data_IF_996348182850
#
_entry.id   IF_996348182850
#
_cell.length_a   1.000
_cell.length_b   1.000
_cell.length_c   1.000
_cell.angle_alpha   90.00
_cell.angle_beta   90.00
_cell.angle_gamma   90.00
#
_symmetry.space_group_name_H-M   'P 1'
#
loop_
_entity.id
_entity.type
_entity.pdbx_description
1 polymer ?
#
# COMPACT_ATOMS: atom_id res chain seq x y z
N UNK A 1 9.19 8.00 -28.72
CA UNK A 1 10.21 9.07 -28.04
C UNK A 1 9.44 9.96 -27.13
N UNK A 2 9.23 9.52 -25.95
CA UNK A 2 8.69 10.65 -25.07
C UNK A 2 10.02 10.46 -24.31
N UNK A 3 10.79 11.33 -23.42
CA UNK A 3 11.75 11.48 -22.05
C UNK A 3 10.51 11.27 -21.11
N UNK A 4 11.15 10.69 -20.01
CA UNK A 4 10.56 10.72 -18.72
C UNK A 4 11.66 12.07 -18.46
N UNK A 5 10.92 13.57 -18.99
CA UNK A 5 10.96 14.78 -18.03
C UNK A 5 10.33 14.27 -16.64
N UNK A 6 11.64 14.55 -15.42
CA UNK A 6 11.48 14.39 -14.11
C UNK A 6 10.23 15.40 -13.94
N UNK A 7 9.32 15.11 -13.80
CA UNK A 7 7.78 15.05 -12.83
C UNK A 7 8.34 15.26 -11.63
N UNK A 8 9.18 16.18 -11.20
CA UNK A 8 9.32 15.96 -10.14
C UNK A 8 8.13 15.74 -8.89
N UNK A 9 8.36 14.64 -8.35
CA UNK A 9 7.34 14.17 -7.01
C UNK A 9 7.90 15.19 -5.50
N UNK A 10 7.42 16.22 -5.46
CA UNK A 10 7.90 16.93 -4.65
C UNK A 10 7.09 16.38 -3.24
N UNK A 11 7.63 15.90 -2.08
CA UNK A 11 7.04 15.20 -1.34
C UNK A 11 8.01 15.00 0.29
N UNK A 12 8.28 16.46 0.17
CA UNK A 12 8.79 16.79 1.92
C UNK A 12 9.26 18.24 1.84
N UNK A 13 9.60 18.90 2.90
CA UNK A 13 9.85 20.02 2.98
C UNK A 13 11.60 20.00 3.29
N UNK A 14 11.91 18.48 3.16
CA UNK A 14 13.39 18.65 3.27
C UNK A 14 13.40 17.30 1.90
N UNK A 15 14.12 17.26 1.15
CA UNK A 15 14.04 16.62 -0.20
C UNK A 15 14.64 15.16 0.35
N UNK A 16 15.16 14.79 0.97
CA UNK A 16 16.68 13.79 0.76
C UNK A 16 16.38 13.44 2.50
N UNK A 17 15.65 13.02 3.73
CA UNK A 17 15.78 12.90 4.65
C UNK A 17 14.17 12.18 5.24
N UNK A 18 14.16 10.83 5.10
CA UNK A 18 12.94 10.05 6.00
C UNK A 18 13.13 10.54 7.89
N UNK A 19 11.63 9.98 8.07
CA UNK A 19 12.05 9.67 9.84
C UNK A 19 12.26 8.39 10.21
N UNK A 20 11.82 7.28 9.06
CA UNK A 20 11.96 5.70 9.50
C UNK A 20 13.33 5.84 10.01
N UNK A 21 14.07 5.30 11.04
CA UNK A 21 15.04 4.44 10.93
C UNK A 21 15.36 3.12 10.45
N UNK A 22 16.47 2.88 9.65
CA UNK A 22 16.69 1.92 9.10
C UNK A 22 17.65 0.94 9.72
N UNK A 23 17.41 0.55 10.85
CA UNK A 23 18.08 -0.21 11.74
C UNK A 23 17.37 -1.21 12.82
N UNK A 24 17.47 -2.62 12.76
CA UNK A 24 16.95 -3.62 13.78
C UNK A 24 17.35 -2.63 15.32
N UNK A 25 16.09 -2.84 16.09
CA UNK A 25 16.42 -2.16 17.69
C UNK A 25 17.90 -2.66 17.98
N UNK A 26 17.72 -4.01 17.58
CA UNK A 26 19.27 -4.71 18.63
C UNK A 26 20.57 -4.51 17.76
N UNK A 27 20.91 -4.28 16.70
CA UNK A 27 21.60 -3.23 15.71
C UNK A 27 22.24 -2.46 16.40
N UNK A 28 20.84 -1.28 16.73
CA UNK A 28 21.35 0.47 17.06
C UNK A 28 21.83 0.02 18.83
N UNK A 29 21.60 -0.69 19.56
CA UNK A 29 22.17 -1.22 20.92
C UNK A 29 23.48 -1.30 20.53
N UNK A 30 23.89 -2.71 19.48
CA UNK A 30 25.12 -2.94 19.60
C UNK A 30 26.14 -1.79 18.93
N UNK A 31 25.34 -1.16 17.90
CA UNK A 31 26.27 0.45 17.27
C UNK A 31 26.83 1.11 18.81
N UNK A 32 25.82 1.33 19.57
CA UNK A 32 26.03 2.03 20.92
C UNK A 32 26.84 1.88 21.54
N UNK A 33 26.87 0.24 21.87
CA UNK A 33 27.88 -0.48 22.31
C UNK A 33 29.67 -0.37 21.90
N UNK A 34 29.31 -0.52 20.71
CA UNK A 34 30.76 -0.28 19.67
C UNK A 34 31.04 1.32 19.72
N UNK A 35 30.34 1.77 19.80
CA UNK A 35 30.57 3.47 19.96
C UNK A 35 31.57 3.76 20.79
N UNK A 36 31.52 2.98 21.89
CA UNK A 36 33.18 2.97 23.09
C UNK A 36 32.56 4.05 24.79
N UNK A 37 31.07 4.52 24.51
CA UNK A 37 32.03 5.54 25.37
C UNK A 37 30.83 5.36 26.56
N UNK A 38 30.53 4.06 26.66
CA UNK A 38 30.09 3.08 28.03
C UNK A 38 30.94 1.73 28.68
N UNK A 39 30.85 2.25 29.58
CA UNK A 39 32.05 1.24 30.02
C UNK A 39 31.67 -0.04 30.65
N UNK A 40 31.98 -1.12 30.79
CA UNK A 40 31.91 -2.63 31.07
C UNK A 40 30.56 -2.56 31.63
N UNK A 41 30.33 -1.93 33.02
CA UNK A 41 29.42 -1.51 34.04
C UNK A 41 28.38 -1.28 33.20
N UNK A 42 28.08 0.03 33.01
CA UNK A 42 27.16 0.90 31.97
C UNK A 42 26.70 0.19 30.90
N UNK A 43 27.35 -0.92 30.09
CA UNK A 43 26.77 -1.46 29.31
C UNK A 43 25.76 -2.79 29.57
N UNK A 44 25.98 -3.51 31.15
CA UNK A 44 25.50 -4.57 31.33
C UNK A 44 23.78 -3.57 32.17
N UNK A 45 24.19 -2.17 32.63
CA UNK A 45 23.27 -1.78 33.26
C UNK A 45 22.44 -1.03 31.75
N UNK A 46 23.14 -0.40 30.88
CA UNK A 46 22.29 0.09 29.73
C UNK A 46 21.56 -0.61 28.94
N UNK A 47 22.13 -2.41 29.12
CA UNK A 47 21.29 -3.30 28.52
C UNK A 47 20.02 -3.48 29.06
N UNK A 48 20.02 -4.01 30.76
CA UNK A 48 18.88 -3.82 31.79
C UNK A 48 17.77 -2.90 31.07
N UNK A 49 17.93 -1.35 31.20
CA UNK A 49 17.84 -0.02 30.48
C UNK A 49 16.37 -0.27 29.09
N UNK A 50 16.99 -0.86 28.23
CA UNK A 50 17.15 -1.34 27.04
C UNK A 50 15.76 -2.45 27.11
N UNK A 51 15.84 -3.12 27.68
CA UNK A 51 15.22 -4.56 28.19
C UNK A 51 13.71 -3.91 28.63
N UNK A 52 13.59 -3.31 30.08
CA UNK A 52 12.25 -2.59 30.61
C UNK A 52 11.98 -1.75 30.10
N UNK A 53 12.50 -0.89 29.47
CA UNK A 53 11.93 0.23 27.98
C UNK A 53 11.28 -0.33 27.06
N UNK A 54 11.64 -1.71 26.56
CA UNK A 54 11.14 -2.58 25.51
C UNK A 54 9.88 -3.54 26.09
N UNK A 55 9.69 -3.54 26.87
CA UNK A 55 8.81 -4.34 28.26
C UNK A 55 7.77 -3.21 27.96
N UNK A 56 7.53 -2.18 28.20
CA UNK A 56 7.09 -0.91 28.77
C UNK A 56 6.38 -0.78 27.29
N UNK A 57 6.72 -0.43 26.44
CA UNK A 57 6.27 0.13 25.34
C UNK A 57 5.47 -1.52 24.46
N UNK A 58 5.85 -2.66 24.71
CA UNK A 58 4.72 -3.73 24.45
C UNK A 58 3.64 -3.87 25.10
N UNK A 59 3.69 -3.48 26.69
CA UNK A 59 2.96 -3.20 27.30
C UNK A 59 1.56 -1.96 26.82
N UNK A 60 2.33 -0.95 26.33
CA UNK A 60 1.32 0.08 26.13
C UNK A 60 0.70 -0.32 24.70
N UNK A 61 1.64 -1.17 23.46
CA UNK A 61 0.75 -0.66 22.40
C UNK A 61 -0.23 -2.30 22.41
N UNK A 62 -0.18 -3.17 23.49
CA UNK A 62 -1.43 -4.15 23.69
C UNK A 62 -2.32 -3.68 23.77
N UNK A 63 -2.76 -2.76 24.53
CA UNK A 63 -3.75 -2.24 24.17
C UNK A 63 -4.14 -1.30 22.77
N UNK A 64 -3.26 -0.87 22.36
CA UNK A 64 -3.63 -0.42 20.77
C UNK A 64 -4.05 -1.36 20.38
N UNK A 65 -3.20 -2.61 20.28
CA UNK A 65 -3.95 -3.48 19.18
C UNK A 65 -5.20 -4.15 19.66
N UNK A 66 -5.43 -4.34 20.74
CA UNK A 66 -7.19 -4.68 20.92
C UNK A 66 -7.63 -3.29 21.12
N UNK A 67 -7.61 -2.16 21.11
CA UNK A 67 -8.49 -1.35 20.98
C UNK A 67 -8.69 -1.31 19.05
N UNK A 68 -7.82 -1.36 18.04
CA UNK A 68 -8.17 -1.22 17.13
C UNK A 68 -9.18 -2.73 16.34
N UNK A 69 -8.60 -3.78 17.06
CA UNK A 69 -9.52 -4.88 16.90
C UNK A 69 -10.89 -4.58 17.20
N UNK A 70 -11.18 -4.32 18.54
CA UNK A 70 -12.78 -3.91 19.00
C UNK A 70 -13.71 -3.22 17.87
N UNK A 71 -13.13 -1.44 17.42
CA UNK A 71 -13.44 -1.04 16.18
C UNK A 71 -13.68 -0.88 15.19
N UNK A 72 -12.62 -2.47 14.42
CA UNK A 72 -12.70 -2.77 13.35
C UNK A 72 -13.89 -4.04 13.36
N UNK A 73 -13.75 -4.47 14.38
CA UNK A 73 -14.75 -5.91 14.62
C UNK A 73 -16.35 -5.55 14.08
N UNK A 74 -16.87 -5.00 13.47
CA UNK A 74 -18.32 -4.62 12.83
C UNK A 74 -17.96 -4.49 11.32
N UNK A 75 -16.89 -4.05 10.87
CA UNK A 75 -16.45 -4.02 9.64
C UNK A 75 -15.68 -4.56 9.12
N UNK A 76 -14.97 -5.93 9.82
CA UNK A 76 -14.05 -6.63 9.25
C UNK A 76 -15.09 -7.85 8.18
N UNK A 77 -14.66 -8.18 7.14
CA UNK A 77 -15.34 -9.25 6.31
C UNK A 77 -14.80 -10.61 6.42
N UNK A 78 -13.72 -10.81 7.41
CA UNK A 78 -12.74 -12.06 7.70
C UNK A 78 -13.39 -12.36 9.50
N UNK A 79 -14.56 -12.39 9.23
CA UNK A 79 -15.01 -12.76 10.85
C UNK A 79 -15.39 -14.35 11.21
N UNK A 80 -14.24 -14.33 12.44
CA UNK A 80 -14.37 -15.89 12.54
C UNK A 80 -14.93 -16.48 13.76
N UNK A 81 -15.54 -15.03 14.74
CA UNK A 81 -15.93 -15.20 15.77
C UNK A 81 -17.73 -14.95 15.77
N UNK A 82 -18.16 -15.28 16.61
CA UNK A 82 -19.93 -15.14 17.17
C UNK A 82 -19.48 -13.65 17.90
N UNK A 83 -20.43 -12.52 17.46
CA UNK A 83 -20.96 -11.51 18.45
C UNK A 83 -22.10 -11.53 18.60
N UNK A 84 -22.45 -11.09 19.73
CA UNK A 84 -23.89 -10.64 20.57
C UNK A 84 -24.26 -9.23 20.38
N UNK A 85 -23.49 -8.37 19.98
CA UNK A 85 -23.49 -7.04 20.07
C UNK A 85 -23.84 -6.92 19.19
N UNK A 86 -25.17 -5.61 18.80
CA UNK A 86 -25.88 -5.20 18.13
C UNK A 86 -24.81 -3.68 18.06
N UNK A 87 -24.65 -3.16 16.29
CA UNK A 87 -24.23 -2.12 16.23
C UNK A 87 -25.86 -1.20 15.46
N UNK A 88 -25.74 -0.43 16.22
CA UNK A 88 -26.45 0.79 15.71
C UNK A 88 -25.89 1.64 15.27
N UNK A 89 -26.45 2.51 13.99
CA UNK A 89 -25.75 3.16 13.17
C UNK A 89 -24.83 4.22 13.91
N UNK A 90 -25.24 4.91 14.94
CA UNK A 90 -24.45 5.55 15.66
C UNK A 90 -23.10 4.95 16.24
N UNK A 91 -23.36 3.95 16.63
CA UNK A 91 -22.43 3.12 17.52
C UNK A 91 -21.29 2.41 15.66
N UNK A 92 -21.71 2.33 14.75
CA UNK A 92 -20.76 2.65 13.94
C UNK A 92 -19.71 3.22 13.52
N UNK A 93 -20.54 4.69 13.45
CA UNK A 93 -20.16 5.65 13.13
C UNK A 93 -19.09 5.96 14.36
N UNK A 94 -19.23 5.65 15.43
CA UNK A 94 -18.02 5.84 16.52
C UNK A 94 -16.70 4.91 16.44
N UNK A 95 -17.52 3.58 15.98
CA UNK A 95 -16.16 2.73 15.79
C UNK A 95 -15.28 2.87 14.43
N UNK A 96 -15.69 3.52 13.65
CA UNK A 96 -15.25 4.00 12.20
C UNK A 96 -14.19 4.86 12.91
N UNK A 97 -14.65 6.16 13.85
CA UNK A 97 -13.97 7.47 13.53
C UNK A 97 -12.86 7.10 14.70
N UNK A 98 -13.01 6.34 15.46
CA UNK A 98 -11.98 5.98 16.33
C UNK A 98 -10.83 4.47 15.77
N UNK A 99 -11.16 3.95 14.90
CA UNK A 99 -10.78 2.78 14.57
C UNK A 99 -9.67 4.23 13.20
N UNK A 100 -9.96 4.81 12.42
CA UNK A 100 -9.42 5.61 11.56
C UNK A 100 -8.62 6.29 12.61
N UNK A 101 -8.77 6.84 13.99
CA UNK A 101 -8.16 7.92 14.19
C UNK A 101 -6.50 6.79 14.73
N UNK A 102 -7.21 6.09 15.34
CA UNK A 102 -6.08 4.83 15.30
C UNK A 102 -5.51 4.53 14.79
N UNK A 103 -6.10 4.53 13.78
CA UNK A 103 -4.99 3.72 12.47
C UNK A 103 -3.76 4.22 12.00
N UNK A 104 -4.41 5.94 11.73
CA UNK A 104 -3.51 6.98 11.21
C UNK A 104 -2.39 7.31 12.45
N UNK A 105 -2.68 7.35 13.88
CA UNK A 105 -1.56 7.73 15.29
C UNK A 105 -0.56 6.41 15.01
N UNK A 106 -1.21 5.12 15.00
CA UNK A 106 -0.14 4.06 14.94
C UNK A 106 0.78 3.83 13.90
N UNK A 107 0.40 4.57 12.38
CA UNK A 107 1.23 4.74 11.41
C UNK A 107 1.97 5.63 11.38
N UNK A 108 1.22 6.76 12.18
CA UNK A 108 2.28 8.34 12.38
C UNK A 108 3.17 7.46 13.42
N UNK A 109 3.34 6.93 14.47
CA UNK A 109 3.74 6.13 15.28
C UNK A 109 5.41 5.23 14.56
N UNK A 110 4.80 4.54 13.67
CA UNK A 110 5.25 3.92 12.51
C UNK A 110 6.21 4.85 11.45
N UNK A 111 6.49 6.37 11.63
CA UNK A 111 6.88 6.60 10.88
C UNK A 111 6.41 6.42 9.20
N UNK A 112 5.12 6.35 9.36
CA UNK A 112 4.63 6.29 7.82
C UNK A 112 3.87 7.65 7.54
N UNK A 113 3.72 8.03 5.98
CA UNK A 113 3.22 9.16 6.16
C UNK A 113 2.21 9.06 4.69
N UNK A 114 1.10 10.34 4.76
CA UNK A 114 -0.32 9.92 3.95
C UNK A 114 0.07 10.26 2.58
N UNK A 115 0.14 9.47 1.88
CA UNK A 115 -0.33 9.61 -0.05
C UNK A 115 -1.31 10.64 0.13
N UNK A 116 -0.72 11.86 -0.56
CA UNK A 116 -1.73 12.39 -0.92
C UNK A 116 -2.58 12.70 -2.27
N UNK A 117 -3.96 12.95 -2.00
CA UNK A 117 -4.60 13.00 -3.12
C UNK A 117 -4.41 13.28 -4.38
N UNK A 118 -2.99 14.36 -4.32
CA UNK A 118 -2.90 14.94 -5.50
C UNK A 118 -1.70 13.98 -6.23
N UNK A 119 -0.79 13.30 -4.99
CA UNK A 119 0.02 11.65 -5.78
C UNK A 119 -0.82 10.90 -6.27
N UNK A 120 -1.78 10.10 -5.70
CA UNK A 120 -2.91 9.48 -6.24
C UNK A 120 -3.30 9.68 -7.58
N UNK A 121 -3.92 10.84 -7.60
CA UNK A 121 -4.24 11.77 -9.17
C UNK A 121 -2.91 11.57 -10.01
N UNK A 122 -1.97 11.90 -9.75
CA UNK A 122 -0.64 11.91 -10.27
C UNK A 122 -0.18 10.61 -10.80
N UNK A 123 -0.06 9.31 -10.39
CA UNK A 123 -0.25 8.20 -10.59
C UNK A 123 -0.95 7.47 -10.81
N UNK A 124 -2.08 7.88 -11.06
CA UNK A 124 -3.39 7.68 -12.77
C UNK A 124 -3.08 8.21 -13.63
N UNK A 125 -2.85 9.23 -13.61
CA UNK A 125 -2.54 9.77 -14.99
C UNK A 125 -1.12 9.44 -15.47
N UNK A 126 -0.04 9.25 -14.73
CA UNK A 126 1.34 8.67 -15.42
C UNK A 126 1.60 7.42 -15.89
N UNK A 127 2.15 7.15 -17.12
CA UNK A 127 2.19 5.83 -18.00
C UNK A 127 3.40 5.09 -16.67
N UNK A 128 2.31 4.11 -16.21
CA UNK A 128 2.76 2.79 -15.88
C UNK A 128 3.46 2.31 -16.30
N UNK A 129 4.38 1.29 -15.63
CA UNK A 129 5.44 0.32 -17.08
C UNK A 129 4.87 -0.78 -17.10
N UNK A 130 3.49 -1.11 -16.75
CA UNK A 130 3.24 -2.27 -17.37
C UNK A 130 2.14 -1.27 -18.63
N UNK A 131 1.98 -2.07 -19.58
CA UNK A 131 1.29 -1.43 -21.28
C UNK A 131 0.02 -0.79 -21.46
N UNK A 132 -0.60 -1.10 -20.23
CA UNK A 132 -1.50 -1.23 -20.00
C UNK A 132 -2.55 -0.33 -19.20
N UNK A 133 -3.50 0.53 -19.07
CA UNK A 133 -3.71 1.77 -18.09
C UNK A 133 -5.30 1.18 -17.47
N UNK A 134 -5.11 0.90 -16.17
CA UNK A 134 -6.16 0.90 -15.39
C UNK A 134 -6.32 1.72 -14.94
N UNK A 135 -8.13 1.48 -14.61
CA UNK A 135 -9.26 2.34 -14.71
C UNK A 135 -10.15 2.26 -12.94
N UNK A 136 -9.67 2.84 -11.90
CA UNK A 136 -10.35 3.06 -10.64
C UNK A 136 -11.16 3.55 -9.92
N UNK A 137 -12.70 2.89 -9.63
CA UNK A 137 -14.01 3.52 -9.49
C UNK A 137 -14.14 4.25 -8.12
N UNK A 138 -13.61 4.94 -7.80
CA UNK A 138 -13.73 5.31 -6.90
C UNK A 138 -15.02 5.80 -5.87
N UNK A 139 -15.88 6.34 -6.85
CA UNK A 139 -17.42 6.16 -6.62
C UNK A 139 -17.49 4.77 -5.51
N UNK A 140 -17.25 3.47 -5.96
CA UNK A 140 -17.46 2.44 -4.81
C UNK A 140 -16.84 2.69 -3.30
N UNK A 141 -15.92 3.84 -3.24
CA UNK A 141 -15.49 3.23 -1.86
C UNK A 141 -16.37 4.91 -0.84
N UNK A 142 -16.99 4.81 0.01
CA UNK A 142 -17.30 5.37 1.22
C UNK A 142 -15.88 6.22 1.34
N UNK A 143 -14.69 5.91 1.97
CA UNK A 143 -13.21 6.39 2.24
C UNK A 143 -12.09 5.67 2.03
N UNK A 144 -11.02 5.96 1.75
CA UNK A 144 -10.16 4.98 1.68
C UNK A 144 -8.81 6.25 2.07
N UNK A 145 -7.84 5.50 2.56
CA UNK A 145 -6.37 6.14 3.38
C UNK A 145 -4.98 4.97 2.63
N UNK A 146 -4.50 5.50 2.13
CA UNK A 146 -3.16 5.36 1.83
C UNK A 146 -1.77 6.04 2.44
N UNK A 147 -0.52 4.66 3.07
CA UNK A 147 0.13 5.28 4.28
C UNK A 147 1.62 4.81 3.47
N UNK A 148 2.74 5.43 3.35
CA UNK A 148 3.59 4.69 2.86
C UNK A 148 5.23 5.00 3.48
N UNK A 149 5.75 4.35 3.89
CA UNK A 149 6.89 4.40 4.42
C UNK A 149 7.93 4.20 3.15
N UNK A 150 9.32 4.60 3.64
CA UNK A 150 10.14 4.29 2.54
C UNK A 150 10.33 4.89 1.13
N UNK A 151 11.12 5.34 0.61
CA UNK A 151 11.19 5.79 -0.28
C UNK A 151 12.49 5.53 -1.22
N UNK A 152 12.24 4.90 -1.89
CA UNK A 152 13.75 4.61 -3.08
C UNK A 152 13.81 4.51 -4.38
N UNK A 153 14.76 4.65 -5.18
CA UNK A 153 14.68 4.47 -6.66
C UNK A 153 15.42 3.62 -7.02
N UNK A 154 14.28 2.04 -7.34
CA UNK A 154 14.67 1.01 -8.03
C UNK A 154 15.31 1.18 -9.26
N UNK A 155 16.52 0.33 -9.98
CA UNK A 155 16.86 -0.14 -11.21
C UNK A 155 16.10 -1.17 -11.45
N UNK A 156 15.08 -1.27 -12.71
CA UNK A 156 14.63 -2.00 -13.29
C UNK A 156 15.21 -2.28 -14.73
N UNK A 157 15.17 -3.42 -15.23
CA UNK A 157 15.44 -3.80 -16.09
C UNK A 157 14.05 -4.56 -17.47
N UNK A 158 14.22 -3.24 -18.37
CA UNK A 158 13.32 -3.63 -19.37
C UNK A 158 13.63 -3.98 -20.32
N UNK A 159 13.11 -5.30 -21.25
CA UNK A 159 13.24 -5.73 -22.41
C UNK A 159 12.31 -5.09 -23.12
N UNK A 160 12.98 -4.46 -24.44
CA UNK A 160 12.59 -3.36 -25.26
C UNK A 160 11.89 -4.38 -26.64
N UNK A 161 13.13 -5.06 -27.09
CA UNK A 161 13.26 -6.19 -28.40
C UNK A 161 13.87 -7.28 -27.53
N UNK A 162 13.69 -7.83 -28.68
CA UNK A 162 14.24 -9.69 -28.46
C UNK A 162 16.16 -9.73 -27.71
N UNK A 163 16.94 -8.73 -28.05
CA UNK A 163 18.28 -8.80 -27.30
C UNK A 163 18.21 -7.40 -26.53
N UNK A 164 17.78 -6.34 -26.77
CA UNK A 164 17.80 -5.08 -25.85
C UNK A 164 17.29 -5.04 -24.51
N UNK A 165 18.15 -5.14 -24.16
CA UNK A 165 17.67 -4.29 -22.20
C UNK A 165 17.88 -3.04 -21.70
N UNK A 166 16.89 -2.39 -21.61
CA UNK A 166 17.37 -0.86 -21.31
C UNK A 166 17.13 -1.27 -19.25
N UNK A 167 18.06 -0.23 -18.58
CA UNK A 167 17.83 0.11 -17.03
C UNK A 167 17.24 2.03 -17.15
N UNK A 168 16.05 1.52 -16.53
CA UNK A 168 15.26 2.56 -16.08
C UNK A 168 15.44 3.05 -14.51
N UNK A 169 15.08 4.10 -13.97
CA UNK A 169 15.14 4.47 -12.43
C UNK A 169 14.12 4.18 -12.35
N UNK A 170 12.95 3.69 -11.18
CA UNK A 170 11.86 3.43 -10.83
C UNK A 170 11.88 4.34 -9.53
N UNK A 171 10.66 5.44 -8.96
CA UNK A 171 10.59 5.63 -7.54
C UNK A 171 9.89 4.51 -7.21
N UNK A 172 9.54 4.15 -6.29
CA UNK A 172 8.95 2.40 -5.44
C UNK A 172 8.86 3.42 -3.81
N UNK A 173 7.85 3.00 -3.44
CA UNK A 173 7.60 3.22 -1.79
C UNK A 173 7.89 1.62 -1.59
N UNK A 174 8.56 1.54 -0.49
CA UNK A 174 8.96 0.45 0.55
C UNK A 174 8.19 -0.15 0.81
N UNK A 175 6.99 0.47 1.86
CA UNK A 175 6.04 -0.46 2.35
C UNK A 175 4.47 0.79 1.78
N UNK A 176 3.42 0.11 1.65
CA UNK A 176 2.53 1.16 2.03
C UNK A 176 1.41 0.23 2.62
N UNK A 177 0.38 0.72 3.65
CA UNK A 177 -0.78 0.35 4.38
C UNK A 177 -1.52 1.23 3.61
N UNK A 178 -2.57 0.08 3.27
CA UNK A 178 -4.14 0.70 2.99
C UNK A 178 -5.03 0.24 3.85
N UNK A 179 -6.48 1.50 3.82
CA UNK A 179 -7.58 0.94 4.46
C UNK A 179 -8.38 1.36 3.32
N UNK A 180 -9.38 0.71 3.09
CA UNK A 180 -10.91 1.23 2.32
C UNK A 180 -11.88 0.69 2.76
N UNK A 181 -13.06 1.82 2.60
CA UNK A 181 -14.30 1.08 3.27
C UNK A 181 -15.21 0.85 2.27
N UNK A 182 -15.83 0.43 2.25
CA UNK A 182 -17.06 0.10 1.10
C UNK A 182 -18.37 0.48 0.95
N UNK A 183 -18.44 1.11 -0.04
CA UNK A 183 -20.11 1.78 0.55
C UNK A 183 -21.24 0.67 0.87
N UNK A 184 -22.57 1.11 1.04
CA UNK A 184 -23.25 0.04 1.65
C UNK A 184 -23.69 -0.93 0.14
N UNK A 185 -24.55 -2.02 1.01
CA UNK A 185 -25.53 -2.49 0.04
C UNK A 185 -26.40 -1.68 -0.55
N UNK A 186 -27.24 -0.71 -0.58
CA UNK A 186 -28.37 -0.26 -0.91
C UNK A 186 -27.69 1.02 -2.41
N UNK A 187 -26.15 1.50 -1.94
CA UNK A 187 -25.39 1.70 -3.36
C UNK A 187 -25.59 0.85 -4.67
N UNK A 188 -24.56 -0.26 -4.12
CA UNK A 188 -24.49 -1.22 -5.15
C UNK A 188 -25.87 -2.02 -5.84
N UNK A 189 -27.43 -2.13 -5.07
CA UNK A 189 -28.09 -2.52 -5.72
C UNK A 189 -28.49 -1.26 -6.50
N UNK A 190 -28.24 -0.22 -5.97
CA UNK A 190 -28.79 0.73 -7.02
C UNK A 190 -28.03 1.02 -8.56
N UNK A 191 -26.50 0.41 -8.20
CA UNK A 191 -25.82 0.92 -9.39
C UNK A 191 -25.27 -0.69 -10.21
N UNK A 192 -26.82 -1.47 -9.76
CA UNK A 192 -26.59 -3.05 -10.31
C UNK A 192 -25.38 -3.46 -10.70
N UNK A 193 -24.37 -3.23 -9.61
CA UNK A 193 -23.53 -4.19 -10.08
C UNK A 193 -23.28 -5.43 -9.93
N UNK A 194 -23.24 -6.48 -11.17
CA UNK A 194 -23.02 -8.30 -10.62
C UNK A 194 -21.55 -8.44 -9.97
N UNK A 195 -21.87 -9.24 -9.30
CA UNK A 195 -20.80 -10.20 -9.50
C UNK A 195 -19.77 -9.08 -8.21
N UNK A 196 -20.08 -8.39 -7.04
CA UNK A 196 -18.87 -8.53 -6.56
C UNK A 196 -18.39 -9.29 -5.25
N UNK A 197 -17.36 -8.78 -5.25
CA UNK A 197 -16.29 -10.07 -4.75
C UNK A 197 -15.83 -9.88 -3.47
N UNK A 198 -16.54 -8.26 -2.66
CA UNK A 198 -16.40 -7.52 -1.31
C UNK A 198 -17.68 -7.50 -0.84
N UNK A 199 -17.62 -7.67 0.70
CA UNK A 199 -19.08 -7.02 2.00
C UNK A 199 -19.08 -5.87 1.64
N UNK A 200 -20.71 -5.64 1.03
CA UNK A 200 -21.19 -4.38 1.09
C UNK A 200 -20.71 -3.78 2.43
N UNK A 201 -20.25 -2.53 2.73
CA UNK A 201 -20.34 -1.63 4.00
C UNK A 201 -18.68 -2.57 4.92
N UNK A 202 -18.37 -3.24 4.54
CA UNK A 202 -16.98 -3.41 5.14
C UNK A 202 -16.27 -2.73 4.84
N UNK A 203 -14.70 -2.77 6.03
CA UNK A 203 -13.82 -2.11 5.74
C UNK A 203 -12.72 -3.59 4.68
N UNK A 204 -11.47 -3.17 4.34
CA UNK A 204 -10.62 -3.64 3.76
C UNK A 204 -9.24 -3.06 4.32
N UNK A 205 -8.01 -3.66 5.07
CA UNK A 205 -6.95 -3.34 5.28
C UNK A 205 -5.99 -4.08 4.19
N UNK A 206 -5.02 -3.84 4.05
CA UNK A 206 -3.43 -4.01 3.44
C UNK A 206 -2.56 -3.95 3.56
N UNK A 207 -1.15 -4.37 3.37
CA UNK A 207 0.15 -3.82 3.50
C UNK A 207 0.85 -4.73 2.54
N UNK A 208 1.25 -3.65 1.85
CA UNK A 208 2.14 -4.11 0.77
C UNK A 208 3.41 -3.53 0.71
N UNK A 209 4.61 -3.77 -0.32
CA UNK A 209 5.87 -3.94 -0.66
C UNK A 209 6.25 -3.29 -1.47
N UNK A 210 7.61 -2.32 -2.39
CA UNK A 210 7.51 -2.38 -3.44
C UNK A 210 6.97 -1.58 -4.37
N UNK A 211 6.10 -0.83 -4.19
CA UNK A 211 4.98 -0.39 -4.48
C UNK A 211 5.40 0.89 -5.43
N UNK A 212 5.82 0.78 -6.92
CA UNK A 212 6.13 1.94 -8.14
C UNK A 212 5.11 3.00 -8.16
N UNK A 213 5.86 4.03 -7.79
CA UNK A 213 4.82 5.71 -7.42
C UNK A 213 3.85 5.28 -8.42
N UNK A 214 4.30 5.37 -9.39
CA UNK A 214 3.24 5.73 -11.19
C UNK A 214 2.34 4.27 -11.12
N UNK A 215 2.40 3.46 -10.22
CA UNK A 215 1.77 2.13 -10.18
C UNK A 215 0.28 1.80 -8.81
N UNK A 216 0.21 2.97 -8.42
CA UNK A 216 -0.50 2.93 -7.15
C UNK A 216 -1.84 2.38 -7.20
N UNK A 217 -2.70 2.66 -8.41
CA UNK A 217 -3.81 2.61 -9.42
C UNK A 217 -3.67 0.91 -8.81
N UNK A 218 -3.03 0.06 -9.02
CA UNK A 218 -3.40 -1.39 -8.79
C UNK A 218 -3.49 -2.14 -8.03
N UNK A 219 -3.34 -1.36 -6.52
CA UNK A 219 -3.54 -1.82 -5.30
C UNK A 219 -4.94 -1.67 -4.69
N UNK A 220 -6.03 -0.73 -5.97
CA UNK A 220 -7.02 -0.81 -5.30
C UNK A 220 -8.24 -2.36 -5.94
N UNK A 221 -8.86 -2.51 -5.17
CA UNK A 221 -9.60 -3.89 -5.19
C UNK A 221 -10.68 -3.94 -6.53
N UNK A 222 -11.38 -2.90 -7.13
CA UNK A 222 -11.82 -2.49 -8.17
C UNK A 222 -11.55 -2.18 -9.57
N UNK A 223 -9.97 -2.53 -9.52
CA UNK A 223 -9.50 -1.73 -10.69
C UNK A 223 -9.74 -2.40 -11.83
N UNK A 224 -10.18 -2.14 -12.91
CA UNK A 224 -10.68 -2.87 -14.34
C UNK A 224 -10.04 -2.56 -15.25
N UNK A 225 -9.03 -3.48 -16.41
CA UNK A 225 -8.31 -3.16 -17.63
C UNK A 225 -9.24 -2.14 -18.46
N UNK A 226 -8.46 -0.98 -18.28
CA UNK A 226 -8.61 -0.18 -19.72
C UNK A 226 -7.55 -0.08 -21.38
N UNK A 227 -7.84 -0.10 -22.08
CA UNK A 227 -6.88 -0.49 -23.21
C UNK A 227 -6.47 0.87 -23.80
N UNK A 228 -5.35 1.60 -23.58
CA UNK A 228 -4.85 2.66 -23.97
C UNK A 228 -4.84 3.13 -25.29
N UNK A 229 -5.16 4.28 -26.08
CA UNK A 229 -5.90 4.85 -26.97
C UNK A 229 -4.80 4.50 -28.55
N UNK A 230 -3.66 4.07 -28.13
CA UNK A 230 -2.74 3.60 -29.02
C UNK A 230 -2.90 2.04 -29.27
N UNK A 231 -3.37 0.92 -28.32
CA UNK A 231 -3.69 -0.09 -28.51
C UNK A 231 -4.76 -0.35 -28.71
N UNK A 232 -6.18 0.68 -28.82
CA UNK A 232 -7.57 0.35 -29.42
C UNK A 232 -7.34 0.80 -30.81
N UNK A 233 -6.24 1.70 -31.18
CA UNK A 233 -5.99 2.26 -32.22
C UNK A 233 -4.89 1.19 -33.13
N UNK A 234 -4.11 0.68 -32.89
CA UNK A 234 -3.32 -0.70 -32.50
C UNK A 234 -4.30 -2.11 -33.09
N UNK A 235 -5.10 -2.09 -32.39
CA UNK A 235 -6.38 -3.17 -32.45
C UNK A 235 -7.36 -3.17 -33.89
N UNK A 236 -7.56 -1.65 -33.89
CA UNK A 236 -8.06 -1.27 -34.45
C UNK A 236 -7.60 -0.72 -36.25
N UNK A 237 -6.39 -0.96 -36.02
CA UNK A 237 -5.19 -0.21 -37.56
C UNK A 237 -4.98 -1.97 -37.85
N UNK A 238 -4.78 -2.95 -37.20
CA UNK A 238 -4.88 -4.16 -37.76
C UNK A 238 -5.59 -4.90 -38.43
N UNK A 239 -7.61 -4.25 -37.92
CA UNK A 239 -8.22 -4.88 -38.56
C UNK A 239 -8.62 -3.90 -40.58
N UNK A 240 -8.06 -2.26 -40.06
CA UNK A 240 -7.56 -1.34 -41.55
C UNK A 240 -6.72 -2.03 -42.70
N UNK A 241 -5.14 -2.37 -41.82
CA UNK A 241 -4.03 -2.63 -42.97
C UNK A 241 -3.98 -4.32 -43.25
N UNK A 242 -4.84 -4.99 -42.97
CA UNK A 242 -4.87 -6.21 -43.34
C UNK A 242 -6.31 -6.88 -43.66
N UNK A 243 -7.00 -6.61 -41.89
CA UNK A 243 -8.37 -7.04 -42.08
C UNK A 243 -9.81 -7.17 -42.97
N UNK A 244 -9.36 -5.80 -43.88
CA UNK A 244 -10.47 -4.90 -44.67
C UNK A 244 -9.96 -5.38 -45.58
N UNK A 245 -9.21 -5.80 -46.30
CA UNK A 245 -8.86 -6.58 -47.46
C UNK A 245 -9.34 -8.19 -47.14
N UNK A 246 -9.54 -8.71 -46.40
CA UNK A 246 -10.23 -10.63 -46.27
C UNK A 246 -11.39 -10.19 -45.84
N UNK A 247 -12.29 -9.42 -45.20
CA UNK A 247 -13.20 -8.83 -44.97
C UNK A 247 -14.18 -8.33 -46.43
N UNK A 248 -13.53 -7.55 -47.10
CA UNK A 248 -14.20 -6.78 -48.52
C UNK A 248 -13.85 -7.99 -49.15
N UNK A 249 -13.05 -9.33 -49.02
CA UNK A 249 -13.07 -10.09 -50.40
C UNK A 249 -14.39 -11.21 -49.86
N UNK A 250 -14.13 -11.59 -48.39
CA UNK A 250 -15.40 -11.85 -48.21
C UNK A 250 -17.06 -11.76 -48.46
N UNK A 251 -16.98 -10.24 -48.46
CA UNK A 251 -18.50 -9.35 -48.65
C UNK A 251 -19.04 -9.85 -49.86
N UNK A 252 -18.37 -10.17 -51.05
CA UNK A 252 -18.40 -10.35 -52.19
C UNK A 252 -19.46 -11.71 -52.04
N UNK A 253 -18.73 -12.63 -51.33
CA UNK A 253 -19.46 -14.08 -50.98
C UNK A 253 -20.93 -14.13 -50.42
N UNK A 254 -20.51 -13.10 -49.17
CA UNK A 254 -21.76 -12.87 -48.81
C UNK A 254 -22.78 -12.23 -49.66
N UNK A 255 -22.46 -11.55 -50.73
CA UNK A 255 -23.50 -10.87 -51.49
C UNK A 255 -24.21 -11.45 -52.28
N UNK A 256 -23.19 -12.67 -52.43
CA UNK A 256 -23.70 -13.97 -53.56
C UNK A 256 -24.70 -14.64 -52.77
N UNK A 257 -24.59 -15.43 -51.66
CA UNK A 257 -25.45 -15.91 -50.60
C UNK A 257 -26.70 -15.35 -49.95
N UNK A 258 -26.56 -14.17 -50.06
CA UNK A 258 -28.26 -13.08 -50.07
C UNK A 258 -29.10 -13.77 -51.12
N UNK A 259 -28.42 -13.49 -52.52
CA UNK A 259 -28.72 -13.57 -53.21
C UNK A 259 -29.49 -14.79 -53.96
N UNK A 260 -28.68 -15.75 -53.32
CA UNK A 260 -29.10 -16.71 -53.61
C UNK A 260 -30.83 -17.26 -52.60
N UNK A 261 -30.42 -17.24 -51.32
CA UNK A 261 -31.25 -17.35 -50.18
C UNK A 261 -32.57 -16.58 -50.48
N UNK A 262 -32.17 -15.20 -51.40
CA UNK A 262 -33.05 -14.39 -51.79
C UNK A 262 -33.91 -15.13 -53.14
N UNK A 263 -33.63 -15.60 -53.90
CA UNK A 263 -34.05 -16.32 -54.74
C UNK A 263 -35.12 -17.32 -54.16
N UNK A 264 -34.28 -18.22 -53.49
CA UNK A 264 -35.06 -19.89 -52.93
C UNK A 264 -36.08 -19.09 -52.07
N UNK A 265 -36.41 -18.24 -51.33
CA UNK A 265 -37.37 -17.64 -50.88
C UNK A 265 -38.50 -17.25 -51.55
N UNK A 266 -38.22 -15.95 -52.39
CA UNK A 266 -39.15 -15.95 -53.59
C UNK A 266 -39.92 -16.92 -54.13
N UNK A 267 -38.86 -17.87 -54.75
CA UNK A 267 -39.15 -18.60 -55.61
C UNK A 267 -40.60 -19.69 -54.77
N UNK A 268 -39.85 -20.14 -53.65
CA UNK A 268 -41.20 -20.98 -52.40
C UNK A 268 -42.52 -19.78 -52.16
N UNK A 269 -42.14 -18.81 -52.10
CA UNK A 269 -43.75 -18.11 -51.82
C UNK A 269 -44.37 -17.74 -52.54
N UNK A 270 -43.59 -17.70 -53.86
CA UNK A 270 -44.40 -16.76 -55.12
C UNK A 270 -44.93 -18.26 -55.82
N UNK A 271 -43.86 -19.35 -56.35
CA UNK A 271 -44.33 -20.37 -56.96
C UNK A 271 -44.60 -21.76 -56.48
N UNK A 272 -44.74 -21.47 -54.92
CA UNK A 272 -45.38 -23.01 -54.03
C UNK A 272 -44.18 -23.86 -53.89
N UNK A 273 -43.05 -24.05 -54.25
CA UNK A 273 -42.07 -24.61 -54.57
C UNK A 273 -40.52 -24.50 -54.21
N UNK A 274 -39.57 -25.70 -54.18
CA UNK A 274 -37.88 -25.47 -53.86
C UNK A 274 -37.34 -25.17 -55.31
N UNK A 275 -36.65 -24.28 -56.02
CA UNK A 275 -36.22 -24.11 -57.17
C UNK A 275 -35.19 -25.45 -57.56
N UNK A 276 -35.11 -25.89 -58.08
CA UNK A 276 -33.54 -26.41 -58.87
C UNK A 276 -32.26 -25.46 -58.81
N UNK A 277 -31.55 -25.57 -58.39
CA UNK A 277 -30.27 -24.81 -58.11
C UNK A 277 -29.38 -25.72 -59.27
N UNK A 278 -29.14 -24.22 -60.32
CA UNK A 278 -27.64 -24.33 -61.46
C UNK A 278 -26.46 -24.37 -60.77
N UNK A 279 -25.44 -24.58 -61.53
CA UNK A 279 -23.98 -24.95 -60.70
C UNK A 279 -23.44 -23.82 -60.27
N UNK A 280 -24.37 -22.35 -61.05
CA UNK A 280 -23.88 -20.99 -60.47
C UNK A 280 -24.09 -20.70 -59.29
N UNK A 281 -25.58 -20.81 -58.75
CA UNK A 281 -26.27 -20.68 -57.49
C UNK A 281 -25.66 -21.50 -56.52
N UNK A 282 -25.16 -22.92 -56.81
CA UNK A 282 -24.21 -23.75 -55.88
C UNK A 282 -23.30 -23.37 -55.41
N UNK A 283 -22.23 -22.50 -56.37
CA UNK A 283 -21.08 -22.05 -56.14
C UNK A 283 -20.90 -21.02 -55.58
N UNK A 284 -22.26 -19.52 -55.59
CA UNK A 284 -22.52 -18.44 -55.05
C UNK A 284 -23.20 -19.20 -53.57
N UNK A 285 -23.36 -20.30 -53.54
CA UNK A 285 -23.34 -20.43 -51.86
C UNK A 285 -22.47 -21.61 -51.29
N UNK A 286 -21.28 -22.08 -51.61
CA UNK A 286 -20.47 -22.58 -51.38
C UNK A 286 -19.16 -21.13 -51.04
N UNK A 287 -19.34 -20.20 -51.91
CA UNK A 287 -18.27 -18.73 -51.67
C UNK A 287 -18.88 -18.07 -50.62
N UNK A 288 -20.03 -18.46 -50.50
CA UNK A 288 -21.39 -17.62 -49.41
C UNK A 288 -20.58 -17.90 -47.93
N UNK A 289 -20.66 -19.04 -47.62
CA UNK A 289 -20.64 -20.19 -46.70
C UNK A 289 -19.12 -20.15 -46.35
N UNK A 290 -18.78 -19.90 -47.14
CA UNK A 290 -17.02 -19.87 -47.38
C UNK A 290 -16.62 -18.61 -46.42
N UNK A 291 -17.35 -17.48 -47.17
CA UNK A 291 -17.34 -15.99 -46.75
C UNK A 291 -17.61 -16.01 -45.06
N UNK A 292 -18.61 -16.53 -45.33
CA UNK A 292 -19.22 -16.57 -43.66
C UNK A 292 -18.50 -17.12 -42.42
N UNK A 293 -17.92 -18.41 -42.89
CA UNK A 293 -16.94 -19.00 -42.27
C UNK A 293 -15.28 -18.15 -41.92
N UNK A 294 -14.94 -17.55 -43.09
CA UNK A 294 -13.60 -16.54 -42.89
C UNK A 294 -13.92 -15.13 -42.14
N UNK A 295 -15.33 -14.61 -42.21
CA UNK A 295 -15.36 -13.29 -41.19
C UNK A 295 -15.34 -13.96 -39.98
N UNK A 296 -16.41 -15.19 -39.54
CA UNK A 296 -16.98 -15.54 -38.64
C UNK A 296 -15.37 -16.24 -37.38
N UNK A 297 -14.66 -16.36 -38.09
CA UNK A 297 -13.23 -16.75 -38.21
C UNK A 297 -12.32 -16.02 -37.37
N UNK A 298 -12.40 -14.58 -38.60
CA UNK A 298 -11.75 -13.27 -38.37
C UNK A 298 -12.04 -12.95 -37.13
N UNK A 299 -13.35 -12.49 -36.85
CA UNK A 299 -14.03 -11.57 -35.67
C UNK A 299 -13.81 -12.67 -34.36
N UNK A 300 -14.11 -14.00 -34.27
CA UNK A 300 -13.53 -14.84 -33.28
C UNK A 300 -11.95 -14.68 -32.75
N UNK A 301 -11.17 -14.51 -33.72
CA UNK A 301 -10.27 -14.71 -33.66
C UNK A 301 -9.39 -13.42 -32.83
N UNK A 302 -10.47 -12.09 -33.49
CA UNK A 302 -9.93 -10.54 -32.49
C UNK A 302 -10.57 -10.56 -31.09
N UNK A 303 -11.66 -11.39 -30.83
CA UNK A 303 -12.48 -11.29 -29.84
C UNK A 303 -11.32 -12.06 -28.53
N UNK A 304 -11.04 -13.54 -28.91
CA UNK A 304 -10.17 -14.47 -28.76
C UNK A 304 -8.89 -13.38 -28.38
N UNK A 305 -8.11 -12.96 -29.15
CA UNK A 305 -6.92 -12.11 -28.96
C UNK A 305 -7.13 -11.09 -27.37
N UNK A 306 -8.24 -10.13 -27.88
CA UNK A 306 -8.61 -9.35 -26.80
C UNK A 306 -8.55 -9.81 -25.20
N UNK A 307 -9.73 -11.07 -25.17
CA UNK A 307 -9.57 -11.75 -24.43
C UNK A 307 -8.45 -12.09 -23.74
N UNK A 308 -7.54 -12.57 -24.14
CA UNK A 308 -6.29 -13.37 -23.67
C UNK A 308 -5.22 -12.65 -23.36
N UNK A 309 -5.08 -11.23 -23.81
CA UNK A 309 -4.39 -9.91 -23.77
C UNK A 309 -4.94 -9.76 -22.25
N UNK A 310 -6.17 -9.40 -21.84
CA UNK A 310 -6.96 -8.80 -20.88
C UNK A 310 -6.38 -10.33 -19.71
N UNK A 311 -6.61 -11.19 -20.26
CA UNK A 311 -6.66 -12.69 -19.00
C UNK A 311 -4.61 -12.22 -18.59
N UNK A 312 -3.77 -12.00 -19.34
CA UNK A 312 -2.29 -12.35 -19.01
C UNK A 312 -2.01 -11.14 -18.05
N UNK A 313 -2.46 -9.94 -18.54
CA UNK A 313 -2.19 -9.13 -18.10
C UNK A 313 -3.20 -9.16 -16.53
N UNK A 314 -4.45 -9.53 -16.24
CA UNK A 314 -4.79 -9.60 -14.72
C UNK A 314 -3.95 -10.58 -14.22
N UNK A 315 -3.73 -11.69 -14.71
CA UNK A 315 -2.46 -12.71 -14.08
C UNK A 315 -1.66 -12.03 -13.81
N UNK A 316 -0.82 -11.61 -14.61
CA UNK A 316 0.63 -10.96 -14.38
C UNK A 316 0.02 -9.51 -13.17
N UNK A 317 -0.61 -8.96 -12.66
CA UNK A 317 -1.13 -7.91 -12.40
C UNK A 317 -1.31 -8.61 -10.62
N UNK A 318 -2.49 -9.96 -10.54
CA UNK A 318 -2.14 -10.48 -9.66
C UNK A 318 -0.87 -11.45 -8.83
N UNK A 319 0.04 -12.01 -9.95
CA UNK A 319 1.11 -12.77 -9.93
C UNK A 319 2.02 -11.59 -9.05
N UNK A 320 2.46 -10.32 -9.05
CA UNK A 320 2.84 -9.22 -9.01
C UNK A 320 2.72 -9.21 -7.50
N UNK A 321 1.08 -9.05 -7.39
CA UNK A 321 0.36 -8.22 -5.94
C UNK A 321 0.36 -9.60 -4.88
N UNK A 322 0.36 -10.29 -5.40
CA UNK A 322 0.82 -11.90 -4.54
C UNK A 322 2.08 -11.72 -3.37
N UNK A 323 3.41 -11.42 -4.27
CA UNK A 323 4.42 -11.56 -3.93
C UNK A 323 4.56 -9.68 -3.41
N UNK A 324 3.32 -9.00 -3.38
CA UNK A 324 4.05 -7.28 -3.24
C UNK A 324 3.49 -7.55 -2.05
N UNK A 325 2.01 -8.32 -1.38
CA UNK A 325 1.15 -8.34 -0.57
C UNK A 325 2.19 -8.59 0.92
N UNK A 326 1.66 -8.12 1.97
CA UNK A 326 2.65 -8.79 3.13
C UNK A 326 1.60 -8.71 3.86
N UNK A 327 0.56 -8.77 4.13
CA UNK A 327 -0.62 -8.40 5.40
C UNK A 327 -1.59 -8.08 5.03
N UNK A 328 -2.79 -8.63 5.55
CA UNK A 328 -4.54 -8.35 5.42
C UNK A 328 -5.76 -8.27 6.57
N UNK A 329 -6.04 -7.13 6.82
CA UNK A 329 -6.97 -7.18 7.71
C UNK A 329 -6.71 -7.07 9.11
N UNK A 330 -6.92 -7.87 10.36
CA UNK A 330 -6.31 -7.62 11.58
C UNK A 330 -4.85 -7.78 11.10
N UNK A 331 -4.31 -9.16 10.56
CA UNK A 331 -3.07 -9.12 10.81
C UNK A 331 -2.31 -7.70 10.40
N UNK A 332 -2.84 -6.73 9.73
CA UNK A 332 -2.18 -5.37 9.42
C UNK A 332 -1.88 -4.63 10.56
N UNK A 333 -2.94 -4.83 11.67
CA UNK A 333 -3.03 -4.17 12.82
C UNK A 333 -1.45 -4.75 13.55
N UNK A 334 -0.91 -6.04 13.39
CA UNK A 334 -0.27 -6.78 14.22
C UNK A 334 1.30 -6.22 13.70
N UNK A 335 1.63 -5.79 12.37
CA UNK A 335 2.24 -5.41 11.76
C UNK A 335 2.56 -4.36 12.00
N UNK A 336 2.10 -2.84 11.91
CA UNK A 336 2.06 -1.78 12.41
C UNK A 336 2.09 -1.50 13.54
N UNK A 337 1.35 -2.06 14.19
CA UNK A 337 1.90 -2.45 16.24
C UNK A 337 3.03 -2.34 16.51
N UNK A 338 3.77 -3.74 15.57
CA UNK A 338 5.10 -4.06 16.22
C UNK A 338 6.00 -2.88 15.20
N UNK A 339 5.67 -2.47 14.25
CA UNK A 339 7.30 -1.83 13.34
C UNK A 339 6.69 -0.01 14.70
N UNK A 340 5.77 0.10 14.77
CA UNK A 340 5.11 1.54 15.82
C UNK A 340 6.48 1.22 17.26
N UNK A 341 5.83 0.14 17.70
CA UNK A 341 6.51 -0.35 19.09
C UNK A 341 8.12 -0.23 18.96
N UNK A 342 8.82 -0.65 17.45
CA UNK A 342 9.96 -0.71 17.29
C UNK A 342 10.44 0.76 17.23
N UNK A 343 9.94 1.50 16.45
CA UNK A 343 10.31 3.39 16.33
C UNK A 343 10.27 4.38 17.36
N UNK A 344 9.20 3.90 18.21
CA UNK A 344 9.22 4.60 19.91
C UNK A 344 10.16 4.18 20.60
N UNK A 345 10.76 2.83 20.16
CA UNK A 345 11.65 2.90 20.97
C UNK A 345 12.88 3.08 20.67
N UNK A 346 13.34 2.95 19.55
CA UNK A 346 14.41 3.78 19.11
C UNK A 346 14.44 5.00 19.36
N UNK A 347 14.16 5.84 19.10
CA UNK A 347 13.75 7.21 19.34
C UNK A 347 14.20 7.49 20.79
N UNK A 348 13.33 7.03 21.56
CA UNK A 348 13.70 7.57 23.13
C UNK A 348 14.90 6.56 23.53
N UNK A 349 14.96 5.67 23.28
CA UNK A 349 16.42 4.87 23.55
C UNK A 349 17.68 6.04 22.88
N UNK A 350 17.60 6.14 21.72
CA UNK A 350 18.56 7.08 20.84
C UNK A 350 18.74 8.72 21.47
N UNK A 351 17.60 9.15 21.97
CA UNK A 351 17.65 10.43 22.80
C UNK A 351 17.88 10.10 23.67
N UNK A 352 17.67 9.53 24.97
CA UNK A 352 18.29 9.03 26.05
C UNK A 352 20.06 9.16 26.23
N UNK A 353 20.28 7.76 24.82
CA UNK A 353 21.71 7.69 24.98
C UNK A 353 22.75 9.40 24.37
N UNK A 354 22.31 9.66 23.84
CA UNK A 354 22.91 11.17 23.21
C UNK A 354 22.71 12.35 24.48
N UNK A 355 21.91 12.28 25.44
CA UNK A 355 21.71 13.15 26.42
C UNK A 355 22.40 12.41 27.27
N UNK A 356 22.79 11.56 27.81
CA UNK A 356 23.42 10.51 28.70
C UNK A 356 25.01 11.02 28.60
N UNK A 357 25.42 10.77 27.05
CA UNK A 357 26.80 10.95 26.55
C UNK A 357 26.81 12.34 26.78
N UNK A 358 25.99 13.25 26.66
CA UNK A 358 26.47 14.77 26.64
C UNK A 358 27.52 15.08 28.11
N UNK A 359 27.96 15.57 27.92
CA UNK A 359 28.92 16.55 29.21
C UNK A 359 28.13 17.93 29.82
N UNK A 360 27.26 18.38 28.65
CA UNK A 360 26.88 19.94 29.05
C UNK A 360 24.98 19.33 28.69
N UNK A 361 23.70 19.68 29.47
CA UNK A 361 22.80 19.71 28.94
C UNK A 361 22.40 20.15 27.68
N UNK A 362 21.73 19.71 26.47
CA UNK A 362 21.47 19.93 25.33
C UNK A 362 20.40 20.82 24.91
N UNK A 363 20.49 21.32 24.03
CA UNK A 363 19.10 21.91 23.29
C UNK A 363 18.34 21.06 22.84
N UNK A 364 17.18 20.96 22.13
CA UNK A 364 16.48 19.89 21.04
C UNK A 364 16.91 20.06 19.88
N UNK A 365 17.53 21.11 19.73
CA UNK A 365 18.34 21.35 17.81
C UNK A 365 19.53 20.28 17.89
N UNK A 366 20.49 20.80 19.44
CA UNK A 366 21.80 20.18 19.48
C UNK A 366 21.42 18.83 19.42
N UNK A 367 20.28 18.40 20.10
CA UNK A 367 20.57 16.77 20.28
C UNK A 367 20.33 16.08 18.89
N UNK A 368 19.30 16.60 17.70
CA UNK A 368 18.59 15.97 16.60
C UNK A 368 19.95 16.39 16.20
N UNK A 369 20.91 17.37 15.62
CA UNK A 369 22.28 17.62 15.36
C UNK A 369 23.14 16.29 15.55
N UNK A 370 23.52 15.84 16.47
CA UNK A 370 24.23 14.88 17.00
C UNK A 370 23.65 13.89 16.92
N UNK A 371 22.36 13.01 16.54
CA UNK A 371 21.67 11.87 16.27
C UNK A 371 21.59 11.72 14.67
N UNK A 372 21.35 12.76 14.06
CA UNK A 372 21.62 12.91 12.72
C UNK A 372 22.90 12.62 12.09
N UNK A 373 24.47 13.57 12.76
CA UNK A 373 24.97 13.38 12.38
C UNK A 373 25.87 12.12 12.48
N UNK A 374 25.58 11.60 13.87
CA UNK A 374 25.83 10.77 14.35
C UNK A 374 25.42 8.65 13.29
N UNK A 375 24.35 8.89 12.69
CA UNK A 375 24.01 8.02 11.65
C UNK A 375 24.51 8.65 9.88
N UNK A 376 24.76 9.93 10.10
CA UNK A 376 25.49 10.28 8.27
C UNK A 376 26.85 10.08 8.69
N UNK A 377 27.44 10.19 9.57
CA UNK A 377 29.31 10.53 9.26
C UNK A 377 29.51 8.54 9.63
N UNK A 378 29.14 7.98 10.56
CA UNK A 378 29.26 6.72 10.77
C UNK A 378 28.30 5.31 9.73
N UNK A 379 27.15 5.95 9.34
CA UNK A 379 26.74 4.71 9.09
C UNK A 379 26.11 4.87 7.36
N UNK A 380 26.46 6.22 7.06
CA UNK A 380 26.11 6.85 5.77
C UNK A 380 24.43 6.73 5.09
N UNK A 381 23.62 7.06 6.29
CA UNK A 381 22.26 6.98 6.68
C UNK A 381 21.88 8.62 6.82
N UNK A 382 21.23 8.62 6.14
CA UNK A 382 20.43 10.53 6.05
C UNK A 382 19.19 10.09 6.86
N UNK A 383 18.45 10.54 8.22
CA UNK A 383 17.57 10.50 8.70
C UNK A 383 17.34 11.92 8.80
N UNK A 384 16.00 12.30 9.07
CA UNK A 384 15.10 13.56 9.98
C UNK A 384 14.67 12.57 11.43
N UNK A 385 15.51 13.17 12.59
CA UNK A 385 14.88 12.56 13.73
C UNK A 385 14.03 13.25 14.27
N UNK A 386 12.90 12.29 14.60
CA UNK A 386 12.12 13.12 15.64
C UNK A 386 12.12 13.21 17.31
N UNK A 387 13.44 14.10 17.21
CA UNK A 387 13.27 14.83 18.43
C UNK A 387 12.37 15.86 19.30
N UNK A 388 11.78 15.84 18.96
CA UNK A 388 10.47 16.50 19.56
C UNK A 388 9.85 15.76 20.13
N UNK A 389 9.61 14.42 19.60
CA UNK A 389 8.93 13.45 19.91
C UNK A 389 9.68 12.51 21.10
N UNK A 390 10.98 12.21 21.00
CA UNK A 390 11.80 11.69 21.49
C UNK A 390 11.90 12.25 22.98
N UNK A 391 12.07 13.88 22.89
CA UNK A 391 12.13 14.24 24.14
C UNK A 391 10.61 14.32 25.44
N UNK A 392 9.72 14.49 24.36
CA UNK A 392 8.51 14.33 24.72
C UNK A 392 8.20 12.83 25.64
N UNK A 393 8.68 11.51 25.29
CA UNK A 393 8.69 10.54 25.66
C UNK A 393 9.70 10.50 26.74
N UNK A 394 10.71 10.98 26.67
CA UNK A 394 11.53 11.20 27.84
C UNK A 394 11.12 11.64 29.22
N UNK A 395 10.50 13.08 28.77
CA UNK A 395 9.67 13.73 29.35
C UNK A 395 8.21 13.07 30.70
N UNK A 396 7.32 12.39 29.87
CA UNK A 396 5.93 11.44 30.28
C UNK A 396 7.34 10.35 31.03
N UNK A 397 8.36 9.35 31.05
CA UNK A 397 8.83 8.91 31.74
C UNK A 397 9.21 9.05 32.38
N UNK A 398 10.00 10.35 32.47
CA UNK A 398 10.87 11.36 33.38
C UNK A 398 12.53 10.71 33.72
N UNK A 399 12.49 10.68 32.52
CA UNK A 399 14.13 9.88 31.85
C UNK A 399 14.93 11.49 32.07
N UNK A 400 14.35 12.44 31.27
CA UNK A 400 15.53 13.62 31.11
C UNK A 400 14.38 14.81 32.21
N UNK A 401 15.27 15.68 32.73
CA UNK A 401 14.72 17.06 33.50
C UNK A 401 15.19 18.55 31.96
N UNK A 402 13.98 19.76 32.63
CA UNK A 402 14.66 20.39 32.06
C UNK A 402 15.29 21.29 32.95
N UNK A 403 16.70 21.84 32.69
CA UNK A 403 17.76 22.08 33.70
C UNK A 403 17.98 23.88 33.47
N UNK A 404 17.43 24.38 32.90
CA UNK A 404 17.34 25.63 32.24
C UNK A 404 17.05 26.24 31.12
N UNK A 405 17.56 27.31 30.51
CA UNK A 405 17.69 27.88 28.82
C UNK A 405 19.11 28.13 28.55
N UNK A 406 19.36 28.12 27.35
CA UNK A 406 20.57 28.73 27.16
C UNK A 406 20.25 30.00 26.91
N UNK A 407 21.55 31.07 26.05
CA UNK A 407 21.33 32.44 25.97
C UNK A 407 20.17 32.95 24.81
N UNK A 408 19.43 31.85 23.54
CA UNK A 408 18.39 32.48 22.82
C UNK A 408 17.42 32.57 23.67
N UNK A 409 17.32 31.29 25.07
CA UNK A 409 16.00 30.81 25.84
C UNK A 409 15.59 29.90 25.01
N UNK A 410 15.97 28.97 24.21
CA UNK A 410 15.69 27.70 24.16
C UNK A 410 16.19 26.83 25.64
N UNK A 411 15.21 25.87 25.79
CA UNK A 411 15.24 24.41 26.94
C UNK A 411 16.18 24.00 26.74
N UNK A 412 17.03 23.67 28.08
CA UNK A 412 18.10 22.42 28.25
C UNK A 412 17.46 21.09 28.93
N UNK A 413 18.26 20.05 28.44
CA UNK A 413 17.28 18.88 28.78
C UNK A 413 18.52 18.04 29.42
N UNK A 414 18.94 18.04 30.11
CA UNK A 414 19.51 16.17 30.52
C UNK A 414 19.12 15.13 31.66
N UNK A 415 19.95 14.01 30.09
CA UNK A 415 19.37 12.73 31.01
C UNK A 415 19.89 12.42 32.48
N UNK A 416 18.68 11.62 33.36
CA UNK A 416 18.72 11.28 34.38
C UNK A 416 20.25 10.01 34.07
N UNK A 417 21.02 9.43 35.15
CA UNK A 417 21.59 8.59 35.16
C UNK A 417 21.35 7.25 34.55
N UNK A 418 22.34 6.40 34.25
CA UNK A 418 21.32 4.66 33.70
C UNK A 418 20.95 4.23 35.08
N UNK A 419 21.33 4.47 36.20
CA UNK A 419 21.08 3.94 37.77
C UNK A 419 19.65 4.03 38.00
N UNK A 420 19.60 5.52 37.99
CA UNK A 420 17.86 6.31 38.00
C UNK A 420 17.21 6.33 37.04
N UNK A 421 18.01 5.68 35.57
CA UNK A 421 16.61 5.66 35.01
C UNK A 421 16.32 4.45 34.76
N UNK A 422 17.03 3.14 34.98
CA UNK A 422 16.94 1.92 35.40
C UNK A 422 15.95 1.81 36.94
N UNK A 423 15.87 2.47 37.85
CA UNK A 423 14.86 2.72 38.99
C UNK A 423 14.17 3.50 38.38
N UNK A 424 13.53 4.16 37.68
CA UNK A 424 12.44 5.21 36.85
C UNK A 424 11.79 4.36 36.38
N UNK A 425 12.58 3.54 35.41
CA UNK A 425 11.27 2.18 34.62
C UNK A 425 11.10 1.17 35.39
N UNK A 426 11.55 0.45 36.37
CA UNK A 426 10.96 -0.53 37.03
C UNK A 426 9.77 0.12 38.20
N UNK A 427 10.36 1.50 38.70
CA UNK A 427 9.16 1.91 39.19
C UNK A 427 7.86 1.69 38.47
N UNK A 428 7.70 2.55 37.45
CA UNK A 428 6.80 2.42 36.88
C UNK A 428 6.22 1.03 35.99
N UNK A 429 7.12 -0.14 35.61
CA UNK A 429 6.25 -1.02 35.67
C UNK A 429 5.88 -1.74 37.22
N UNK A 430 6.11 -1.71 37.74
CA UNK A 430 5.92 -2.01 39.15
C UNK A 430 4.18 -1.53 39.67
N UNK A 431 4.09 -0.33 39.06
CA UNK A 431 3.00 0.33 39.61
C UNK A 431 1.65 0.75 38.32
N UNK A 432 2.15 -0.04 37.04
CA UNK A 432 0.92 -0.74 36.07
C UNK A 432 -0.54 -1.16 37.03
N UNK A 433 -0.17 -2.22 37.70
CA UNK A 433 -1.19 -3.03 38.30
C UNK A 433 -1.08 -2.53 39.88
N UNK A 434 -2.06 -1.63 40.87
CA UNK A 434 -1.94 -1.53 41.96
C UNK A 434 -2.69 -2.81 42.92
N UNK A 435 -2.51 -3.78 42.64
CA UNK A 435 -3.20 -4.86 43.16
C UNK A 435 -1.95 -5.49 44.62
N UNK A 436 -0.88 -4.99 44.68
CA UNK A 436 0.52 -5.72 45.89
C UNK A 436 -0.04 -4.73 46.75
N UNK A 437 -0.79 -4.04 47.08
CA UNK A 437 -0.94 -3.40 48.80
C UNK A 437 -1.65 -4.58 49.77
N UNK A 438 -2.27 -6.01 49.35
CA UNK A 438 -2.49 -6.74 50.21
C UNK A 438 -1.48 -8.18 50.53
N UNK A 439 -0.62 -8.34 49.42
CA UNK A 439 0.24 -9.21 49.55
C UNK A 439 1.48 -8.87 50.97
N UNK A 440 1.82 -7.74 51.33
CA UNK A 440 2.37 -7.93 52.37
C UNK A 440 2.00 -7.95 54.12
N UNK A 441 0.42 -8.12 53.85
CA UNK A 441 0.00 -8.21 54.88
C UNK A 441 -0.15 -9.56 56.04
N UNK A 442 0.86 -10.61 55.61
CA UNK A 442 0.89 -12.11 56.11
C UNK A 442 2.26 -12.73 56.05
N UNK A 443 3.45 -12.22 57.23
CA UNK A 443 4.05 -13.40 57.68
C UNK A 443 4.97 -12.64 58.59
N UNK A 444 4.42 -12.81 59.92
CA UNK A 444 5.45 -12.17 61.05
C UNK A 444 5.22 -13.88 61.62
#
# INVERSE_FOLDING_TARGET
>A
MIFLERKEWEMAEYEDRERFIPFQKAEIVEMIKKDGTLKEKEQELFADFCKILQSLYHFEFHDKVESLKENYYPFNPDKDTITLRKYPEEKLKECEKNLVSQFQEVLNDANYEEVTEEDIRLALEEESLFKISLYVDFDDFDSYLLFWRGDKTDKVTIKKFFFFKKEILVPTFERIAMLIKFKDAEYFKKKKRKNIKFEPGSMVIKLFKNIPKADLEMLFPNTQVQMKLKDKLMMGGAALGGGIGVLLKASAGLIALVTVIWYLVTSFLTNGGIPELGKAQIAQMVGGLTALGVIGGFVWKQWTNYKNRTIRFMKALADNLYFKNLDNNVGVFHHIIDAAEEEEFKEAMLGYYFLLKSEKPLTEAELDDRIEEWFEKKYNVLIDFEVDDSLRKLKELKLCKEVGSNEKGEPLYEALTLQEGCERLDYIWDNYFSYNNNLDGGEN
#
